data_IF_416508760318
#
_entry.id   IF_416508760318
#
_cell.length_a   1.000
_cell.length_b   1.000
_cell.length_c   1.000
_cell.angle_alpha   90.00
_cell.angle_beta   90.00
_cell.angle_gamma   90.00
#
_symmetry.space_group_name_H-M   'P 1'
#
loop_
_entity.id
_entity.type
_entity.pdbx_description
1 polymer ?
#
# COMPACT_ATOMS: atom_id res chain seq x y z
N UNK A 1 2.86 12.38 -6.63
CA UNK A 1 1.96 13.54 -7.65
C UNK A 1 2.13 13.41 -9.18
N UNK A 2 1.75 13.51 -9.85
CA UNK A 2 1.94 13.53 -11.32
C UNK A 2 1.40 14.93 -11.28
N UNK A 3 2.68 15.74 -12.63
CA UNK A 3 2.10 17.37 -12.88
C UNK A 3 0.71 17.87 -13.10
N UNK A 4 -0.09 16.34 -13.82
CA UNK A 4 -0.84 16.60 -14.50
C UNK A 4 -1.85 16.17 -13.93
N UNK A 5 -2.30 15.92 -12.76
CA UNK A 5 -3.24 15.08 -11.44
C UNK A 5 -4.11 16.35 -10.79
N UNK A 6 -5.28 16.79 -10.83
CA UNK A 6 -6.09 17.40 -10.22
C UNK A 6 -5.35 17.24 -8.99
N UNK A 7 -5.37 17.97 -7.80
CA UNK A 7 -5.24 17.45 -6.45
C UNK A 7 -6.18 16.85 -5.52
N UNK A 8 -6.11 15.91 -5.26
CA UNK A 8 -7.36 15.17 -4.46
C UNK A 8 -7.13 16.55 -2.70
N UNK A 9 -8.48 16.69 -2.40
CA UNK A 9 -8.54 17.17 -1.33
C UNK A 9 -8.78 16.27 -0.11
N UNK A 10 -7.53 16.54 0.90
CA UNK A 10 -7.90 15.59 2.23
C UNK A 10 -9.09 15.54 3.35
N UNK A 11 -9.06 14.41 3.47
CA UNK A 11 -9.59 13.94 4.57
C UNK A 11 -9.41 14.95 5.64
N UNK A 12 -10.39 15.37 6.55
CA UNK A 12 -10.51 16.37 7.90
C UNK A 12 -9.77 15.36 8.86
N UNK A 13 -8.84 15.83 9.40
CA UNK A 13 -7.67 16.03 10.70
C UNK A 13 -6.51 14.91 10.23
N UNK A 14 -6.49 14.91 8.54
CA UNK A 14 -5.08 14.00 8.27
C UNK A 14 -4.00 14.60 8.47
N UNK A 15 -3.99 16.01 8.32
CA UNK A 15 -2.58 16.77 8.93
C UNK A 15 -2.82 17.14 10.40
N UNK A 16 -3.90 17.32 11.01
CA UNK A 16 -3.72 17.81 12.06
C UNK A 16 -3.47 16.76 13.44
N UNK A 17 -3.66 15.06 13.31
CA UNK A 17 -3.56 14.58 14.32
C UNK A 17 -1.99 14.05 14.28
N UNK A 18 -1.90 13.97 12.91
CA UNK A 18 -0.31 13.49 13.26
C UNK A 18 0.09 14.73 13.80
N UNK A 19 -0.08 16.05 13.39
CA UNK A 19 1.00 17.18 13.97
C UNK A 19 0.69 17.08 15.61
N UNK A 20 -0.37 16.89 15.88
CA UNK A 20 -0.39 16.61 17.58
C UNK A 20 0.15 15.84 18.23
N UNK A 21 0.21 14.57 17.30
CA UNK A 21 1.44 13.29 17.70
C UNK A 21 2.19 13.84 18.08
N UNK A 22 3.29 14.33 16.86
CA UNK A 22 4.37 14.72 17.52
C UNK A 22 4.50 16.17 18.37
N UNK A 23 3.61 16.96 18.23
CA UNK A 23 3.30 17.89 19.38
C UNK A 23 3.48 17.60 21.16
N UNK A 24 2.38 16.66 20.62
CA UNK A 24 2.69 15.81 21.99
C UNK A 24 4.10 14.88 22.58
N UNK A 25 4.38 14.01 21.74
CA UNK A 25 5.93 13.71 21.49
C UNK A 25 7.39 14.78 22.17
N UNK A 26 6.87 15.96 21.39
CA UNK A 26 8.16 16.57 21.54
C UNK A 26 8.13 17.33 22.78
N UNK A 27 6.21 17.85 23.86
CA UNK A 27 6.62 18.37 24.60
C UNK A 27 7.08 16.88 26.08
N UNK A 28 6.64 15.61 25.45
CA UNK A 28 6.83 14.59 27.25
C UNK A 28 8.22 14.67 26.86
N UNK A 29 9.12 14.51 25.77
CA UNK A 29 10.69 14.67 25.60
C UNK A 29 11.17 15.87 26.73
N UNK A 30 10.53 16.79 26.26
CA UNK A 30 11.09 18.49 27.10
C UNK A 30 10.85 18.67 28.14
N UNK A 31 9.69 17.63 28.40
CA UNK A 31 9.77 17.49 30.24
C UNK A 31 10.51 16.44 30.88
N UNK A 32 10.65 15.26 30.09
CA UNK A 32 12.30 14.02 30.71
C UNK A 32 13.38 15.15 30.65
N UNK A 33 13.41 15.66 29.78
CA UNK A 33 14.79 16.66 29.27
C UNK A 33 15.05 17.49 30.85
N UNK A 34 13.76 18.38 31.02
CA UNK A 34 13.56 19.16 32.05
C UNK A 34 14.07 18.38 33.88
N UNK A 35 13.30 17.52 33.95
CA UNK A 35 13.23 16.53 35.16
C UNK A 35 15.04 15.69 35.20
N UNK A 36 15.66 15.53 34.37
CA UNK A 36 17.37 15.65 34.19
C UNK A 36 17.86 16.39 34.01
N UNK A 37 17.41 17.86 33.89
CA UNK A 37 18.39 18.99 33.39
C UNK A 37 18.20 20.18 34.21
N UNK A 38 16.82 20.56 35.02
CA UNK A 38 16.29 21.52 35.94
C UNK A 38 15.99 22.79 34.60
N UNK A 39 16.48 22.23 33.24
CA UNK A 39 16.40 23.27 32.18
C UNK A 39 15.20 23.27 31.27
N UNK A 40 14.29 24.00 31.27
CA UNK A 40 12.74 24.08 29.98
C UNK A 40 13.48 23.92 29.15
N UNK A 41 12.38 23.91 28.05
CA UNK A 41 12.90 23.88 26.52
C UNK A 41 11.71 24.49 26.04
N UNK A 42 11.45 25.00 25.09
CA UNK A 42 10.49 25.73 23.80
C UNK A 42 10.41 24.70 22.85
N UNK A 43 9.05 24.14 22.86
CA UNK A 43 8.75 23.03 21.86
C UNK A 43 7.55 23.54 20.49
N UNK A 44 7.46 23.13 19.34
CA UNK A 44 7.06 23.21 18.52
C UNK A 44 6.54 21.87 17.61
N UNK A 45 5.23 22.08 16.65
CA UNK A 45 4.89 21.67 15.99
C UNK A 45 4.42 22.11 15.28
N UNK A 46 4.08 21.73 13.40
CA UNK A 46 3.70 22.43 12.46
C UNK A 46 3.24 21.72 11.31
N UNK A 47 1.88 21.74 10.94
CA UNK A 47 1.41 20.90 9.50
C UNK A 47 2.49 20.91 8.73
N UNK A 48 3.00 21.99 7.71
CA UNK A 48 4.08 21.79 6.71
C UNK A 48 5.28 20.63 7.01
N UNK A 49 6.06 21.08 8.61
CA UNK A 49 6.90 20.02 8.80
C UNK A 49 6.75 18.38 8.86
N UNK A 50 5.29 18.39 9.10
CA UNK A 50 5.17 17.05 9.64
C UNK A 50 4.63 16.70 8.00
N UNK A 51 4.28 17.45 7.30
CA UNK A 51 3.51 16.75 5.87
C UNK A 51 5.10 16.30 5.29
N UNK A 52 6.11 17.19 5.36
CA UNK A 52 7.10 17.27 4.89
C UNK A 52 7.67 16.03 5.18
N UNK A 53 7.85 15.83 7.07
CA UNK A 53 8.23 14.33 7.07
C UNK A 53 7.65 13.00 6.92
N UNK A 54 6.01 13.09 6.37
CA UNK A 54 5.35 12.19 6.07
C UNK A 54 5.68 11.89 4.56
N UNK A 55 6.19 12.44 3.41
CA UNK A 55 6.17 12.94 2.42
C UNK A 55 8.40 12.62 2.35
N UNK A 56 9.01 11.88 3.32
CA UNK A 56 10.03 12.09 3.49
C UNK A 56 10.96 11.36 2.59
N UNK A 57 10.47 10.43 2.04
CA UNK A 57 10.83 9.38 0.89
C UNK A 57 11.36 9.97 -0.22
N UNK A 58 10.10 10.77 -0.83
CA UNK A 58 9.83 11.40 -2.07
C UNK A 58 10.36 12.15 -2.31
N UNK A 59 10.61 13.10 -0.85
CA UNK A 59 11.47 14.53 -0.94
C UNK A 59 12.98 14.17 -0.73
N UNK A 60 13.76 13.33 0.30
CA UNK A 60 14.85 12.69 -0.35
C UNK A 60 15.35 12.96 -1.48
N UNK A 61 14.29 11.62 -2.10
CA UNK A 61 14.85 11.00 -3.55
C UNK A 61 14.58 12.22 -4.17
N UNK A 62 13.53 13.29 -4.41
CA UNK A 62 14.47 14.75 -4.67
C UNK A 62 15.14 15.60 -4.84
N UNK A 63 15.79 16.02 -3.42
CA UNK A 63 16.74 16.53 -3.61
C UNK A 63 17.81 16.08 -4.03
N UNK A 64 18.10 14.23 -3.78
CA UNK A 64 19.82 13.84 -4.25
C UNK A 64 19.04 13.28 -5.91
N UNK A 65 18.53 14.09 -6.71
CA UNK A 65 18.45 14.48 -8.16
C UNK A 65 17.40 13.23 -8.78
N UNK A 66 16.90 12.37 -7.81
CA UNK A 66 15.96 10.70 -8.40
C UNK A 66 15.11 11.35 -9.84
N UNK A 67 14.97 10.80 -10.37
CA UNK A 67 13.90 10.97 -11.23
C UNK A 67 12.76 10.14 -11.43
N UNK A 68 11.86 10.29 -11.07
CA UNK A 68 10.66 9.66 -10.61
C UNK A 68 9.44 9.17 -12.07
N UNK A 69 9.41 7.87 -12.71
CA UNK A 69 8.58 7.28 -13.44
C UNK A 69 7.22 7.84 -13.41
N UNK A 70 6.75 8.21 -14.68
CA UNK A 70 5.16 8.56 -15.03
C UNK A 70 4.57 7.42 -14.30
N UNK A 71 3.51 7.69 -13.26
CA UNK A 71 2.31 7.24 -12.25
C UNK A 71 1.49 6.24 -13.16
N UNK A 72 1.38 4.87 -13.48
CA UNK A 72 0.68 4.95 -14.50
C UNK A 72 -0.54 4.03 -13.53
N UNK A 73 -1.78 4.40 -14.26
CA UNK A 73 -3.18 3.48 -13.87
C UNK A 73 -2.99 2.26 -13.52
N UNK A 74 -4.10 1.74 -12.32
CA UNK A 74 -3.79 0.24 -11.92
C UNK A 74 -3.99 -0.74 -12.98
N UNK A 75 -4.87 -0.25 -14.20
CA UNK A 75 -5.13 -0.99 -15.42
C UNK A 75 -3.48 -0.99 -16.33
N UNK A 76 -3.11 -0.27 -16.03
CA UNK A 76 -1.51 -0.37 -16.85
C UNK A 76 -0.17 -0.40 -15.76
N UNK A 77 -0.55 -1.10 -14.71
CA UNK A 77 0.96 -1.32 -13.84
C UNK A 77 1.68 -2.25 -14.23
N UNK A 78 2.78 -2.10 -14.17
CA UNK A 78 4.18 -2.77 -14.55
C UNK A 78 4.03 -3.91 -13.87
N UNK A 79 3.46 -4.18 -12.60
CA UNK A 79 3.05 -5.49 -11.93
C UNK A 79 1.96 -5.61 -11.44
N UNK A 80 1.47 -7.12 -11.89
CA UNK A 80 -0.02 -7.60 -11.68
C UNK A 80 0.04 -8.36 -9.89
N UNK A 81 0.99 -8.47 -9.50
CA UNK A 81 1.28 -9.59 -8.60
C UNK A 81 1.78 -8.06 -7.34
N UNK A 82 1.74 -6.80 -7.43
CA UNK A 82 1.87 -5.61 -6.67
C UNK A 82 0.74 -4.85 -6.96
N UNK A 83 -0.26 -5.10 -7.22
CA UNK A 83 -1.70 -4.49 -7.68
C UNK A 83 -2.64 -4.74 -6.97
N UNK A 84 -3.91 -3.96 -7.14
CA UNK A 84 -5.50 -3.89 -6.12
C UNK A 84 -6.67 -4.50 -7.36
N UNK A 85 -7.53 -5.18 -6.98
CA UNK A 85 -8.36 -6.31 -7.23
C UNK A 85 -9.93 -5.86 -6.61
N UNK A 86 -10.70 -5.72 -7.34
CA UNK A 86 -12.05 -5.83 -6.78
C UNK A 86 -12.27 -7.31 -6.64
N UNK A 87 -13.18 -7.22 -5.54
CA UNK A 87 -13.53 -8.48 -5.66
C UNK A 87 -15.32 -8.70 -5.68
N UNK A 88 -16.03 -9.47 -5.75
CA UNK A 88 -17.27 -9.58 -6.24
C UNK A 88 -18.57 -9.09 -5.79
N UNK A 89 -18.39 -8.47 -4.01
CA UNK A 89 -18.95 -8.03 -3.02
C UNK A 89 -18.30 -6.14 -3.31
N UNK A 90 -17.86 -5.52 -4.22
CA UNK A 90 -16.86 -4.80 -4.78
C UNK A 90 -16.05 -4.14 -3.73
N UNK A 91 -15.48 -5.17 -2.42
CA UNK A 91 -14.79 -4.60 -1.90
C UNK A 91 -13.13 -4.99 -2.62
N UNK A 92 -12.30 -4.04 -2.11
CA UNK A 92 -10.95 -3.85 -3.03
C UNK A 92 -9.76 -4.69 -1.91
N UNK A 93 -8.88 -5.79 -2.43
CA UNK A 93 -7.70 -6.77 -1.92
C UNK A 93 -6.42 -5.49 -2.53
N UNK A 94 -5.57 -5.78 -2.01
CA UNK A 94 -3.99 -5.80 -2.69
C UNK A 94 -2.95 -6.60 -2.88
N UNK A 95 -2.71 -7.31 -4.05
CA UNK A 95 -1.65 -8.01 -3.71
C UNK A 95 0.05 -7.56 -3.52
N UNK A 96 0.23 -8.16 -2.41
CA UNK A 96 1.92 -7.72 -2.42
C UNK A 96 2.80 -8.80 -1.99
N UNK A 97 3.21 -9.30 -3.38
CA UNK A 97 4.14 -10.81 -3.28
C UNK A 97 5.74 -10.05 -3.40
N UNK A 98 6.60 -10.07 -2.68
CA UNK A 98 7.96 -9.75 -2.56
C UNK A 98 8.43 -10.65 -3.74
N UNK A 99 8.40 -12.13 -3.44
CA UNK A 99 8.86 -13.25 -3.56
C UNK A 99 7.99 -13.69 -4.57
N UNK A 100 7.94 -12.73 -5.53
CA UNK A 100 7.18 -13.47 -7.30
C UNK A 100 7.69 -14.58 -7.45
N UNK A 101 8.99 -15.27 -7.88
CA UNK A 101 8.87 -16.54 -8.45
C UNK A 101 8.22 -17.82 -7.21
N UNK A 102 8.67 -17.44 -6.07
CA UNK A 102 8.02 -18.75 -4.86
C UNK A 102 7.15 -18.61 -4.89
N UNK A 103 6.00 -17.55 -4.84
CA UNK A 103 4.71 -17.11 -4.67
C UNK A 103 3.97 -17.21 -5.66
N UNK A 104 4.58 -17.47 -6.58
CA UNK A 104 3.74 -17.27 -8.20
C UNK A 104 2.83 -18.81 -8.21
N UNK A 105 3.66 -20.44 -7.90
CA UNK A 105 2.96 -21.59 -8.06
C UNK A 105 1.65 -20.95 -7.12
N UNK A 106 1.83 -20.65 -6.23
CA UNK A 106 0.67 -20.98 -5.29
C UNK A 106 -0.44 -20.04 -5.46
N UNK A 107 -0.18 -18.37 -5.81
CA UNK A 107 -1.10 -17.77 -5.60
C UNK A 107 -1.29 -18.36 -7.11
N UNK A 108 -0.96 -18.79 -8.18
CA UNK A 108 -1.82 -19.35 -9.44
C UNK A 108 -3.02 -20.11 -9.15
N UNK A 109 -2.40 -21.38 -8.32
CA UNK A 109 -3.41 -22.48 -7.62
C UNK A 109 -4.48 -21.78 -6.23
N UNK A 110 -4.25 -20.45 -6.14
CA UNK A 110 -5.67 -20.15 -5.02
C UNK A 110 -6.15 -18.95 -5.82
N UNK A 111 -6.06 -18.94 -7.43
CA UNK A 111 -6.98 -18.04 -8.35
C UNK A 111 -7.54 -19.42 -8.99
N UNK A 112 -7.91 -20.62 -8.72
CA UNK A 112 -7.62 -21.53 -9.79
C UNK A 112 -7.42 -21.52 -11.08
N UNK A 113 -6.15 -21.41 -10.91
CA UNK A 113 -4.93 -20.91 -12.87
C UNK A 113 -3.93 -21.47 -12.54
N UNK A 114 -4.33 -22.85 -12.66
CA UNK A 114 -3.02 -23.59 -12.47
C UNK A 114 -2.47 -23.56 -14.11
N UNK A 115 -2.87 -23.70 -14.98
CA UNK A 115 -2.44 -23.32 -16.59
C UNK A 115 -1.59 -22.21 -16.45
N UNK A 116 -1.42 -21.05 -15.33
CA UNK A 116 -0.40 -20.22 -15.51
C UNK A 116 1.07 -20.56 -15.00
N UNK A 117 0.93 -21.77 -14.04
CA UNK A 117 2.00 -21.95 -13.61
C UNK A 117 3.19 -22.56 -14.78
N UNK A 118 2.63 -23.27 -15.69
CA UNK A 118 3.08 -24.14 -16.83
C UNK A 118 3.30 -22.93 -18.11
N UNK A 119 3.06 -22.14 -17.94
CA UNK A 119 2.57 -20.88 -19.00
C UNK A 119 4.22 -20.19 -19.30
N UNK A 120 4.79 -20.38 -20.24
CA UNK A 120 5.95 -19.99 -20.40
C UNK A 120 6.32 -18.70 -20.30
N UNK A 121 5.17 -17.70 -21.03
CA UNK A 121 4.97 -16.63 -20.99
C UNK A 121 4.78 -15.89 -19.58
N UNK A 122 4.47 -16.33 -18.50
CA UNK A 122 4.71 -16.17 -17.21
C UNK A 122 5.80 -16.76 -16.05
N UNK A 123 6.43 -17.52 -16.67
CA UNK A 123 7.85 -18.48 -16.01
C UNK A 123 8.76 -17.91 -15.38
N UNK A 124 9.51 -16.64 -15.60
CA UNK A 124 9.56 -15.83 -14.54
C UNK A 124 9.44 -14.74 -14.36
N UNK A 125 9.68 -14.10 -13.12
CA UNK A 125 9.36 -12.50 -12.42
C UNK A 125 9.15 -11.19 -13.83
N UNK A 126 10.71 -11.51 -14.39
CA UNK A 126 10.67 -10.46 -16.23
C UNK A 126 9.22 -10.69 -16.77
N UNK A 127 9.17 -11.99 -17.54
CA UNK A 127 7.95 -12.32 -18.04
C UNK A 127 6.70 -12.24 -17.63
N UNK A 128 6.38 -12.31 -16.02
CA UNK A 128 5.06 -11.56 -15.91
C UNK A 128 5.05 -10.11 -16.15
N UNK A 129 6.17 -9.46 -15.55
CA UNK A 129 6.88 -8.00 -15.88
C UNK A 129 5.97 -7.68 -17.42
N UNK A 130 6.36 -8.38 -17.97
CA UNK A 130 6.44 -7.80 -19.61
C UNK A 130 4.93 -8.37 -20.22
N UNK A 131 4.37 -9.03 -19.45
CA UNK A 131 2.70 -9.53 -19.97
C UNK A 131 2.08 -9.03 -19.17
N UNK A 132 2.22 -8.27 -18.04
CA UNK A 132 1.58 -7.58 -16.75
C UNK A 132 -0.15 -6.90 -17.21
N UNK A 133 0.04 -6.44 -18.45
CA UNK A 133 -1.69 -6.09 -18.67
C UNK A 133 -2.64 -7.31 -19.07
N UNK A 134 -1.73 -8.42 -19.32
CA UNK A 134 -2.62 -9.89 -19.75
C UNK A 134 -3.18 -10.50 -18.20
N UNK A 135 -1.87 -10.55 -17.54
CA UNK A 135 -2.35 -10.85 -16.07
C UNK A 135 -3.40 -10.19 -15.12
N UNK A 136 -3.19 -8.58 -14.93
CA UNK A 136 -4.23 -7.63 -14.90
C UNK A 136 -5.69 -8.35 -15.27
N UNK A 137 -5.51 -8.18 -16.42
CA UNK A 137 -7.19 -8.52 -17.00
C UNK A 137 -7.37 -9.95 -16.17
N UNK A 138 -6.60 -11.27 -16.68
CA UNK A 138 -6.75 -12.44 -15.79
C UNK A 138 -7.27 -12.46 -14.22
N UNK A 139 -6.45 -11.72 -13.72
CA UNK A 139 -6.50 -11.53 -12.31
C UNK A 139 -8.34 -10.43 -11.82
N UNK A 140 -8.37 -9.68 -13.14
CA UNK A 140 -9.87 -8.82 -12.83
C UNK A 140 -10.63 -10.02 -12.97
N UNK A 141 -10.87 -10.97 -13.79
CA UNK A 141 -11.86 -11.54 -14.38
C UNK A 141 -12.20 -12.83 -13.11
N UNK A 142 -10.87 -13.15 -12.20
CA UNK A 142 -10.70 -14.18 -11.04
C UNK A 142 -10.73 -13.46 -10.13
N UNK A 143 -10.94 -12.30 -9.87
CA UNK A 143 -11.21 -11.32 -8.12
C UNK A 143 -12.48 -11.80 -7.96
N UNK A 144 -13.17 -11.06 -9.38
CA UNK A 144 -14.52 -10.40 -9.15
C UNK A 144 -15.52 -11.86 -9.21
N UNK A 145 -14.71 -12.75 -9.00
CA UNK A 145 -15.85 -14.17 -9.04
C UNK A 145 -16.04 -14.79 -7.35
N UNK A 146 -15.65 -14.29 -6.31
CA UNK A 146 -15.64 -14.19 -4.86
C UNK A 146 -15.77 -13.13 -4.43
N UNK A 147 -16.28 -13.24 -3.12
CA UNK A 147 -16.14 -12.09 -1.94
C UNK A 147 -14.77 -11.95 -1.52
N UNK A 148 -14.73 -10.70 -0.27
CA UNK A 148 -13.66 -10.34 0.08
C UNK A 148 -12.94 -11.62 0.89
N UNK A 149 -14.30 -11.67 1.60
CA UNK A 149 -13.90 -12.52 2.75
C UNK A 149 -13.73 -14.54 2.16
N UNK A 150 -13.90 -14.58 1.60
CA UNK A 150 -13.22 -15.95 0.92
C UNK A 150 -12.25 -16.15 0.26
N UNK A 151 -11.93 -14.40 -0.37
CA UNK A 151 -10.26 -14.35 -0.90
C UNK A 151 -9.64 -14.06 0.32
N UNK A 152 -10.04 -13.94 1.45
CA UNK A 152 -9.11 -14.03 2.49
C UNK A 152 -8.97 -14.83 2.99
N UNK A 153 -9.97 -16.01 3.29
CA UNK A 153 -9.38 -17.44 3.52
C UNK A 153 -8.76 -18.03 2.68
N UNK A 154 -8.78 -18.02 1.59
CA UNK A 154 -7.50 -18.76 0.54
C UNK A 154 -6.30 -18.34 0.80
N UNK A 155 -6.02 -16.85 0.47
CA UNK A 155 -4.84 -16.48 0.85
C UNK A 155 -4.03 -16.39 2.08
N UNK A 156 -4.96 -15.80 2.78
CA UNK A 156 -4.10 -16.50 4.40
C UNK A 156 -4.11 -17.49 4.78
N UNK A 157 -4.64 -18.72 4.09
CA UNK A 157 -4.41 -20.27 4.50
C UNK A 157 -3.34 -20.74 3.58
N UNK A 158 -2.92 -20.24 2.27
CA UNK A 158 -1.50 -20.49 1.61
C UNK A 158 -0.34 -19.55 1.77
N UNK A 159 -0.39 -18.29 3.02
CA UNK A 159 0.72 -17.77 3.57
C UNK A 159 1.24 -16.50 2.33
N UNK A 160 -0.09 -16.08 1.53
CA UNK A 160 -0.01 -14.89 0.67
C UNK A 160 0.19 -13.98 1.44
N UNK A 161 1.08 -12.92 0.78
CA UNK A 161 1.00 -11.61 1.23
C UNK A 161 0.51 -10.40 0.20
N UNK A 162 -1.15 -10.03 1.30
CA UNK A 162 -1.91 -9.53 0.19
C UNK A 162 -2.75 -8.08 1.41
N UNK A 163 -3.33 -7.07 1.37
CA UNK A 163 -4.20 -6.16 2.03
C UNK A 163 -5.39 -5.94 2.15
N UNK A 164 -6.10 -5.55 2.70
CA UNK A 164 -7.77 -5.26 2.27
C UNK A 164 -7.61 -3.53 2.35
N UNK A 165 -8.12 -3.30 1.25
CA UNK A 165 -8.43 -1.99 1.48
C UNK A 165 -9.60 -1.35 2.27
N UNK A 166 -9.08 -1.06 3.53
CA UNK A 166 -10.11 -0.66 4.75
C UNK A 166 -11.32 0.40 4.16
N UNK A 167 -12.57 0.12 4.79
CA UNK A 167 -14.00 1.26 4.64
C UNK A 167 -14.29 1.64 5.89
N UNK A 168 -14.14 2.75 6.42
CA UNK A 168 -14.99 3.65 7.53
C UNK A 168 -16.05 2.87 8.13
N UNK A 169 -16.62 1.56 7.80
CA UNK A 169 -17.89 0.61 8.15
C UNK A 169 -17.40 -0.83 8.76
N UNK A 170 -15.45 -0.85 8.43
CA UNK A 170 -14.96 -1.82 9.21
C UNK A 170 -14.26 -1.13 10.23
N UNK A 171 -14.74 -0.06 10.64
CA UNK A 171 -13.99 0.67 11.97
C UNK A 171 -14.58 -0.20 13.08
N UNK A 172 -16.03 -0.10 13.44
CA UNK A 172 -16.79 -0.56 14.48
C UNK A 172 -16.39 -2.34 14.88
N UNK A 173 -15.96 -2.73 13.91
CA UNK A 173 -15.75 -4.89 13.81
C UNK A 173 -14.31 -4.89 14.18
N UNK A 174 -13.62 -3.72 13.71
CA UNK A 174 -11.91 -4.21 13.98
C UNK A 174 -11.72 -4.74 15.14
N UNK A 175 -11.01 -5.89 15.22
CA UNK A 175 -10.66 -6.43 16.68
C UNK A 175 -8.96 -5.91 16.74
N UNK A 176 -8.63 -4.88 16.26
CA UNK A 176 -7.43 -4.60 16.50
C UNK A 176 -7.54 -2.90 17.50
#
# INVERSE_FOLDING_TARGET
ADEHTTPARSIAGMGDHPCAMAFYGAIVTALYKRERTGKGSHVSSNLMANGVWAASVLAQAKLVGAKFGERRPRERALNAVTNHYQCKDGRLLILSLLNEDRQWPTLSRCLGREDLVTDVRFETKKDRHAQSLELIKIFDETFVTRDLAEWRKILDGNGLVFGVVGILDDIPTDQQ
#
